data_IF_239495269671
#
_entry.id   IF_239495269671
#
_cell.length_a   1.000
_cell.length_b   1.000
_cell.length_c   1.000
_cell.angle_alpha   90.00
_cell.angle_beta   90.00
_cell.angle_gamma   90.00
#
_symmetry.space_group_name_H-M   'P 1'
#
loop_
_entity.id
_entity.type
_entity.pdbx_description
1 polymer ?
#
# COMPACT_ATOMS: atom_id res chain seq x y z
N UNK A 1 22.19 -6.47 -1.96
CA UNK A 1 21.40 -5.05 -2.18
C UNK A 1 20.55 -5.26 -3.29
N UNK A 2 19.55 -4.69 -3.24
CA UNK A 2 19.01 -4.54 -4.65
C UNK A 2 19.53 -3.17 -5.51
N UNK A 3 20.40 -3.56 -6.26
CA UNK A 3 20.72 -2.55 -7.27
C UNK A 3 19.90 -1.87 -8.28
N UNK A 4 18.73 -1.87 -9.00
CA UNK A 4 18.70 -1.64 -9.57
C UNK A 4 16.52 -1.43 -9.77
N UNK A 5 16.19 -0.14 -9.67
CA UNK A 5 15.12 -0.17 -10.03
C UNK A 5 14.00 0.74 -11.36
N UNK A 6 13.56 0.01 -11.84
CA UNK A 6 13.07 0.48 -13.10
C UNK A 6 11.98 1.02 -12.51
N UNK A 7 11.54 2.39 -13.15
CA UNK A 7 10.31 3.18 -13.19
C UNK A 7 9.52 2.98 -13.88
N UNK A 8 7.77 2.37 -13.54
CA UNK A 8 6.69 2.43 -14.76
C UNK A 8 6.01 3.70 -15.04
N UNK A 9 5.94 4.39 -15.41
CA UNK A 9 4.78 5.57 -15.94
C UNK A 9 4.02 5.89 -16.90
N UNK A 10 2.77 5.81 -16.38
CA UNK A 10 0.96 6.08 -17.59
C UNK A 10 0.65 7.43 -17.13
N UNK A 11 1.03 8.18 -18.39
CA UNK A 11 0.25 9.40 -18.43
C UNK A 11 -1.46 9.50 -18.94
N UNK A 12 -2.08 9.94 -18.38
CA UNK A 12 -3.19 10.25 -18.81
C UNK A 12 -3.49 11.25 -20.09
N UNK A 13 -3.81 10.92 -21.29
CA UNK A 13 -4.42 12.05 -22.02
C UNK A 13 -5.30 12.92 -21.95
N UNK A 14 -5.87 12.82 -20.70
CA UNK A 14 -7.44 14.24 -20.57
C UNK A 14 -6.38 15.22 -19.98
N UNK A 15 -4.78 15.19 -19.51
CA UNK A 15 -3.94 16.14 -19.26
C UNK A 15 -3.52 16.44 -19.91
N UNK A 16 -3.36 18.44 -19.54
CA UNK A 16 -2.65 19.10 -20.71
C UNK A 16 -0.94 18.86 -20.65
N UNK A 17 -0.21 19.36 -21.61
CA UNK A 17 0.93 19.11 -21.70
C UNK A 17 2.02 19.40 -20.38
N UNK A 18 1.45 20.63 -20.12
CA UNK A 18 1.96 21.39 -18.70
C UNK A 18 2.05 20.69 -17.64
N UNK A 19 0.30 20.26 -17.14
CA UNK A 19 0.32 19.64 -16.08
C UNK A 19 1.01 18.31 -16.24
N UNK A 20 0.51 17.91 -17.21
CA UNK A 20 1.36 16.33 -17.17
C UNK A 20 3.14 16.76 -17.16
N UNK A 21 3.63 17.67 -17.37
CA UNK A 21 4.92 17.99 -17.35
C UNK A 21 5.89 18.31 -15.55
N UNK A 22 4.66 18.86 -15.03
CA UNK A 22 5.07 19.14 -13.62
C UNK A 22 4.58 18.10 -12.80
N UNK A 23 3.16 17.10 -13.36
CA UNK A 23 3.37 16.04 -12.23
C UNK A 23 4.54 14.55 -12.56
N UNK A 24 5.08 14.69 -13.94
CA UNK A 24 5.73 13.72 -13.80
C UNK A 24 7.64 13.96 -13.22
N UNK A 25 7.21 15.28 -13.42
CA UNK A 25 8.69 15.97 -12.27
C UNK A 25 8.12 15.31 -11.14
N UNK A 26 7.20 16.14 -10.41
CA UNK A 26 6.86 15.48 -9.06
C UNK A 26 7.04 13.93 -8.74
N UNK A 27 6.65 13.29 -9.82
CA UNK A 27 6.36 11.45 -9.42
C UNK A 27 8.24 11.26 -9.13
N UNK A 28 8.63 11.49 -10.18
CA UNK A 28 10.12 11.18 -10.51
C UNK A 28 10.76 11.55 -9.28
N UNK A 29 10.68 12.68 -9.04
CA UNK A 29 11.88 13.35 -7.63
C UNK A 29 11.50 12.85 -6.37
N UNK A 30 9.95 12.45 -6.16
CA UNK A 30 9.16 11.67 -5.13
C UNK A 30 9.85 10.16 -5.25
N UNK A 31 10.26 9.61 -6.45
CA UNK A 31 10.50 7.87 -6.75
C UNK A 31 12.52 8.17 -6.67
N UNK A 32 13.18 9.35 -7.00
CA UNK A 32 14.42 9.12 -6.20
C UNK A 32 14.42 8.94 -5.17
N UNK A 33 13.49 9.56 -4.49
CA UNK A 33 13.45 10.38 -2.56
C UNK A 33 13.31 8.91 -2.35
N UNK A 34 12.45 8.26 -2.41
CA UNK A 34 11.98 6.56 -1.71
C UNK A 34 13.46 5.88 -2.23
N UNK A 35 14.08 5.97 -3.04
CA UNK A 35 15.06 5.31 -3.62
C UNK A 35 16.31 5.26 -2.75
N UNK A 36 16.88 6.49 -2.71
CA UNK A 36 17.57 6.86 -1.53
C UNK A 36 17.67 6.36 -0.51
N UNK A 37 16.27 6.72 0.00
CA UNK A 37 15.60 6.06 1.36
C UNK A 37 16.09 4.66 1.46
N UNK A 38 15.38 3.89 0.37
CA UNK A 38 15.85 2.24 0.53
C UNK A 38 16.78 1.74 0.38
N UNK A 39 18.44 2.95 -0.14
CA UNK A 39 19.31 2.60 0.09
C UNK A 39 19.86 2.49 -1.49
N UNK A 40 19.19 2.41 -2.44
CA UNK A 40 19.68 1.86 -4.01
C UNK A 40 20.23 2.83 -4.44
N UNK A 41 21.49 2.57 -5.25
CA UNK A 41 22.40 3.81 -5.81
C UNK A 41 21.69 4.49 -6.93
N UNK A 42 21.29 3.39 -7.79
CA UNK A 42 20.92 3.82 -9.83
C UNK A 42 19.21 3.35 -9.53
N UNK A 43 19.12 4.65 -10.64
CA UNK A 43 17.60 4.49 -11.15
C UNK A 43 18.42 4.09 -12.89
N UNK A 44 17.93 2.93 -12.97
CA UNK A 44 18.18 2.13 -14.82
C UNK A 44 17.81 2.74 -15.73
N UNK A 45 16.21 3.08 -15.45
CA UNK A 45 15.59 4.08 -16.26
C UNK A 45 14.01 4.11 -15.76
N UNK A 46 13.39 5.40 -17.04
CA UNK A 46 12.23 5.61 -16.61
C UNK A 46 10.99 4.30 -17.76
N UNK A 47 10.66 3.81 -17.84
CA UNK A 47 9.39 3.39 -19.15
C UNK A 47 8.19 4.35 -19.00
N UNK A 48 8.24 5.06 -20.38
CA UNK A 48 6.71 6.03 -20.25
C UNK A 48 6.14 4.95 -21.55
N UNK A 49 4.43 4.63 -20.98
CA UNK A 49 3.82 4.55 -21.75
C UNK A 49 2.48 5.25 -21.67
N UNK A 50 2.24 6.03 -22.94
CA UNK A 50 0.74 6.21 -23.24
C UNK A 50 -0.30 4.98 -23.04
N UNK A 51 -1.35 5.34 -21.99
CA UNK A 51 -2.29 4.42 -21.96
C UNK A 51 -2.91 3.94 -23.35
N UNK A 52 -3.10 2.28 -23.73
CA UNK A 52 -3.82 2.21 -24.72
C UNK A 52 -4.94 1.72 -24.63
N UNK A 53 -6.50 1.77 -24.95
CA UNK A 53 -7.21 0.93 -24.58
C UNK A 53 -7.98 1.91 -23.25
N UNK A 54 -8.86 0.41 -22.33
CA UNK A 54 -9.84 0.78 -21.30
C UNK A 54 -8.82 1.62 -20.12
N UNK A 55 -7.44 1.49 -20.41
CA UNK A 55 -6.99 1.95 -19.09
C UNK A 55 -6.36 3.79 -19.13
N UNK A 56 -7.38 3.98 -20.50
CA UNK A 56 -7.06 5.69 -21.28
C UNK A 56 -7.56 6.69 -19.70
N UNK A 57 -8.09 5.84 -18.53
CA UNK A 57 -9.04 6.94 -18.15
C UNK A 57 -8.27 7.10 -16.80
N UNK A 58 -7.20 6.97 -16.79
CA UNK A 58 -6.34 6.75 -15.29
C UNK A 58 -5.16 6.93 -15.18
N UNK A 59 -4.78 8.04 -14.77
CA UNK A 59 -3.01 7.90 -14.23
C UNK A 59 -2.78 7.08 -13.62
N UNK A 60 -1.77 6.01 -13.42
CA UNK A 60 -1.05 5.16 -13.03
C UNK A 60 0.35 4.93 -12.74
N UNK A 61 1.02 4.74 -11.71
CA UNK A 61 2.20 4.58 -11.56
C UNK A 61 2.46 3.52 -10.11
N UNK A 62 4.18 2.78 -10.82
CA UNK A 62 4.71 1.27 -10.18
C UNK A 62 6.41 1.65 -10.82
N UNK A 63 6.67 1.08 -9.69
CA UNK A 63 8.29 0.85 -9.36
C UNK A 63 8.13 -1.14 -9.74
N UNK A 64 9.27 -1.14 -10.45
CA UNK A 64 9.79 -3.01 -9.93
C UNK A 64 11.48 -2.82 -9.54
N UNK A 65 11.31 -3.49 -8.93
CA UNK A 65 12.63 -3.58 -8.08
C UNK A 65 13.13 -4.63 -8.42
N UNK A 66 14.11 -4.90 -9.20
CA UNK A 66 15.07 -6.62 -8.97
C UNK A 66 15.95 -6.33 -7.78
N UNK A 67 16.60 -7.13 -7.07
CA UNK A 67 17.25 -7.93 -6.06
C UNK A 67 18.05 -9.49 -6.71
N UNK A 68 19.08 -8.90 -7.44
CA UNK A 68 19.66 -10.59 -7.96
C UNK A 68 19.88 -11.25 -6.37
N UNK A 69 19.36 -12.47 -6.30
CA UNK A 69 19.18 -13.53 -4.58
C UNK A 69 20.78 -14.14 -4.48
N UNK A 70 21.43 -13.02 -4.38
CA UNK A 70 23.22 -13.49 -4.41
C UNK A 70 23.60 -13.82 -2.71
N UNK A 71 22.00 -13.60 -1.98
CA UNK A 71 22.32 -14.03 -0.06
C UNK A 71 21.13 -15.42 0.36
N UNK A 72 21.37 -16.30 0.77
CA UNK A 72 20.69 -16.69 1.60
C UNK A 72 19.88 -15.67 2.44
N UNK A 73 19.67 -14.99 2.44
CA UNK A 73 19.52 -13.71 3.87
C UNK A 73 18.06 -13.62 3.54
N UNK A 74 17.40 -13.85 2.65
CA UNK A 74 15.59 -13.48 2.72
C UNK A 74 15.02 -15.01 3.08
N UNK A 75 14.33 -14.35 4.61
CA UNK A 75 13.61 -15.64 5.07
C UNK A 75 12.66 -16.44 3.76
N UNK A 76 12.93 -17.71 3.69
CA UNK A 76 11.41 -17.59 2.60
C UNK A 76 9.90 -17.68 3.50
N UNK A 77 8.80 -17.43 2.69
CA UNK A 77 7.39 -17.30 3.89
C UNK A 77 7.12 -18.31 3.74
N UNK A 78 7.56 -19.17 4.22
CA UNK A 78 7.03 -20.62 4.24
C UNK A 78 6.96 -21.57 5.65
N UNK A 79 7.88 -20.79 6.13
CA UNK A 79 8.29 -21.66 7.84
C UNK A 79 7.60 -21.08 8.91
N UNK A 80 5.59 -20.62 9.18
CA UNK A 80 5.34 -20.45 10.11
C UNK A 80 5.46 -21.81 10.79
N UNK A 81 4.70 -21.10 11.91
CA UNK A 81 4.78 -22.72 12.83
C UNK A 81 3.60 -22.49 14.03
N UNK A 82 2.54 -23.47 14.37
CA UNK A 82 1.31 -23.04 15.53
C UNK A 82 2.13 -23.02 16.78
N UNK A 83 1.51 -21.88 17.18
CA UNK A 83 2.07 -21.38 18.28
C UNK A 83 2.77 -19.38 17.75
N UNK A 84 2.77 -19.47 16.72
CA UNK A 84 3.21 -18.06 15.94
C UNK A 84 2.89 -16.73 16.56
N UNK A 85 2.62 -15.70 16.98
CA UNK A 85 2.03 -14.52 16.94
C UNK A 85 1.85 -13.39 15.26
N UNK A 86 1.05 -13.12 14.56
CA UNK A 86 1.11 -12.06 13.75
C UNK A 86 1.02 -10.37 14.32
N UNK A 87 2.16 -10.04 13.13
CA UNK A 87 2.38 -8.74 13.79
C UNK A 87 1.88 -7.83 12.49
N UNK A 88 1.41 -6.95 12.11
CA UNK A 88 1.09 -6.19 11.23
C UNK A 88 1.81 -4.83 11.37
N UNK A 89 3.13 -4.19 10.58
CA UNK A 89 3.42 -3.11 10.97
C UNK A 89 3.18 -1.69 10.83
N UNK A 90 1.64 -2.20 9.91
CA UNK A 90 0.80 -0.37 9.22
C UNK A 90 -0.13 -0.38 9.61
N UNK A 91 -0.84 0.34 9.71
CA UNK A 91 -2.44 0.05 10.26
C UNK A 91 -2.90 0.50 8.63
N UNK A 92 -4.79 -0.55 8.88
CA UNK A 92 -5.23 -0.46 7.48
C UNK A 92 -5.94 0.54 7.23
N UNK A 93 -6.71 0.68 6.23
CA UNK A 93 -7.64 1.66 5.96
C UNK A 93 -7.27 3.04 5.35
N UNK A 94 -6.26 2.60 4.33
CA UNK A 94 -5.41 3.73 3.67
C UNK A 94 -6.73 3.98 2.05
N UNK A 95 -7.01 2.81 1.60
CA UNK A 95 -7.60 3.46 0.52
C UNK A 95 -9.30 3.74 1.03
N UNK A 96 -9.45 4.09 2.63
CA UNK A 96 -10.77 5.00 2.96
C UNK A 96 -10.36 6.12 3.71
N UNK A 97 -9.16 6.36 3.91
CA UNK A 97 -8.74 7.96 4.29
C UNK A 97 -8.40 8.29 3.13
N UNK A 98 -7.79 7.62 1.48
CA UNK A 98 -7.95 8.68 0.32
C UNK A 98 -9.19 8.88 -0.16
N UNK A 99 -10.18 7.88 -0.18
CA UNK A 99 -11.49 7.90 -0.75
C UNK A 99 -12.54 8.88 0.06
N UNK A 100 -12.06 9.35 1.26
CA UNK A 100 -12.73 10.15 2.42
C UNK A 100 -12.40 11.23 1.73
N UNK A 101 -11.06 11.60 1.76
CA UNK A 101 -10.38 12.41 1.34
C UNK A 101 -10.91 13.21 -0.14
N UNK A 102 -11.12 12.95 -1.39
CA UNK A 102 -11.77 12.83 -2.29
C UNK A 102 -12.82 12.77 -2.21
N UNK A 103 -13.63 12.60 -1.05
CA UNK A 103 -15.43 12.99 -1.14
C UNK A 103 -15.56 14.13 -0.78
N UNK A 104 -14.41 15.16 -0.19
CA UNK A 104 -14.95 16.35 0.23
C UNK A 104 -15.23 17.27 -0.94
N UNK A 105 -14.64 16.88 -1.92
CA UNK A 105 -14.94 18.11 -3.41
C UNK A 105 -16.19 17.51 -3.82
N UNK A 106 -16.81 16.48 -3.47
CA UNK A 106 -17.86 15.87 -4.62
C UNK A 106 -19.02 15.42 -3.19
N UNK A 107 -20.01 16.74 -2.94
CA UNK A 107 -20.92 17.25 -2.27
C UNK A 107 -21.91 15.96 -1.68
N UNK A 108 -22.23 15.38 -2.66
CA UNK A 108 -23.28 14.05 -2.92
C UNK A 108 -22.65 12.99 -1.92
N UNK A 109 -21.38 12.53 -1.87
CA UNK A 109 -20.66 11.67 -1.41
C UNK A 109 -20.60 12.19 0.00
N UNK A 110 -20.17 13.42 0.01
CA UNK A 110 -19.50 13.93 1.47
C UNK A 110 -21.08 14.31 2.35
N UNK A 111 -21.71 14.23 1.53
CA UNK A 111 -23.35 14.44 2.39
C UNK A 111 -23.51 13.09 3.24
N UNK A 112 -23.01 11.87 2.58
CA UNK A 112 -23.14 10.47 3.24
C UNK A 112 -22.37 10.05 4.69
N UNK A 113 -21.24 11.08 4.80
CA UNK A 113 -19.97 10.51 5.48
C UNK A 113 -20.28 11.60 7.02
N UNK A 114 -20.52 12.55 6.11
CA UNK A 114 -20.54 14.21 7.21
C UNK A 114 -20.81 14.49 8.53
N UNK A 115 -21.83 12.85 8.65
CA UNK A 115 -22.00 13.37 10.05
C UNK A 115 -21.58 12.36 10.65
N UNK A 116 -20.50 11.66 10.45
CA UNK A 116 -20.08 10.70 10.96
C UNK A 116 -17.82 11.18 11.67
N UNK A 117 -17.67 12.03 10.79
CA UNK A 117 -16.52 12.35 10.39
C UNK A 117 -16.08 14.25 10.06
N UNK A 118 -15.13 14.73 10.67
CA UNK A 118 -15.20 15.85 10.33
C UNK A 118 -14.33 16.07 9.15
N UNK A 119 -14.34 17.36 8.82
CA UNK A 119 -13.23 17.70 7.62
C UNK A 119 -11.87 17.32 8.06
N UNK A 120 -11.71 17.99 9.45
CA UNK A 120 -10.29 17.81 10.10
C UNK A 120 -10.17 16.08 10.27
N UNK A 121 -10.55 15.60 10.27
CA UNK A 121 -10.43 14.05 10.60
C UNK A 121 -10.18 13.13 9.51
N UNK A 122 -10.95 13.98 8.70
CA UNK A 122 -10.76 13.14 7.27
C UNK A 122 -8.95 13.77 6.84
N UNK A 123 -9.10 15.20 6.92
CA UNK A 123 -7.42 15.64 6.19
C UNK A 123 -6.54 14.99 7.05
N UNK A 124 -6.87 14.92 8.79
CA UNK A 124 -5.39 14.04 9.60
C UNK A 124 -5.37 12.24 8.88
N UNK A 125 -6.32 11.84 8.44
CA UNK A 125 -6.38 10.16 8.49
C UNK A 125 -5.79 10.03 6.82
N UNK A 126 -5.93 11.29 6.03
CA UNK A 126 -5.19 11.51 4.95
C UNK A 126 -3.93 11.83 4.89
N UNK A 127 -3.09 12.38 5.81
CA UNK A 127 -2.11 12.71 5.93
C UNK A 127 -1.14 11.03 6.73
N UNK A 128 -2.35 10.60 7.26
CA UNK A 128 -1.72 9.59 8.28
C UNK A 128 -1.32 8.48 7.00
N UNK A 129 -2.19 8.18 6.02
CA UNK A 129 -2.19 7.13 5.77
C UNK A 129 -1.15 7.10 4.09
N UNK A 130 -0.96 8.68 3.83
CA UNK A 130 0.18 8.96 3.24
C UNK A 130 1.77 8.98 3.29
N UNK A 131 1.46 9.21 5.18
CA UNK A 131 2.55 8.61 5.77
C UNK A 131 3.32 7.69 5.78
N UNK A 132 2.24 6.90 6.17
CA UNK A 132 2.20 5.15 6.43
C UNK A 132 2.42 4.27 4.45
N UNK A 133 1.80 5.14 3.84
CA UNK A 133 1.80 4.12 2.40
C UNK A 133 3.98 5.06 2.37
N UNK A 134 4.25 6.37 2.42
CA UNK A 134 5.15 6.86 2.12
C UNK A 134 6.18 5.97 2.96
N UNK A 135 6.52 5.10 3.53
CA UNK A 135 7.08 4.94 4.66
C UNK A 135 7.78 3.18 4.06
N UNK A 136 8.65 3.17 3.88
CA UNK A 136 9.70 1.93 3.53
C UNK A 136 10.06 0.83 4.34
N UNK A 137 9.33 -0.33 4.35
CA UNK A 137 9.29 -2.05 5.06
C UNK A 137 10.86 -2.56 5.00
N UNK A 138 11.91 -1.23 4.93
CA UNK A 138 13.58 -1.76 4.78
C UNK A 138 13.26 -1.95 6.45
N UNK A 139 12.71 -0.99 7.24
CA UNK A 139 13.32 -1.68 8.60
C UNK A 139 12.73 -2.52 9.42
N UNK A 140 11.35 -2.93 8.81
CA UNK A 140 10.17 -4.44 9.21
C UNK A 140 11.21 -5.31 8.95
N UNK A 141 11.76 -5.53 7.43
CA UNK A 141 12.80 -6.35 6.71
C UNK A 141 13.57 -6.90 7.49
N UNK A 142 14.07 -5.54 8.31
CA UNK A 142 15.64 -5.81 8.92
C UNK A 142 15.70 -5.94 10.28
N UNK A 143 14.44 -6.29 10.71
CA UNK A 143 13.80 -6.39 12.14
C UNK A 143 13.38 -7.88 12.50
N UNK A 144 12.94 -8.22 11.13
CA UNK A 144 12.35 -9.81 11.16
C UNK A 144 13.22 -10.68 10.77
N UNK A 145 14.71 -10.04 10.64
CA UNK A 145 15.96 -11.27 10.33
C UNK A 145 16.15 -11.39 12.10
N UNK A 146 16.52 -10.28 12.55
CA UNK A 146 16.83 -10.07 13.93
C UNK A 146 16.56 -10.60 15.24
N UNK A 147 14.43 -10.76 14.66
CA UNK A 147 14.14 -11.33 15.81
C UNK A 147 13.62 -13.07 15.11
N UNK A 148 14.27 -13.13 14.22
CA UNK A 148 14.01 -15.03 13.57
C UNK A 148 12.69 -14.74 12.82
N UNK A 149 11.99 -14.30 12.58
CA UNK A 149 11.04 -13.89 11.88
C UNK A 149 10.21 -15.30 11.04
N UNK A 150 9.52 -15.99 10.85
CA UNK A 150 9.08 -17.18 10.17
C UNK A 150 8.32 -16.98 9.10
N UNK A 151 8.01 -15.87 8.70
CA UNK A 151 7.17 -16.30 7.18
C UNK A 151 6.76 -14.62 7.26
N UNK A 152 6.61 -13.84 6.38
CA UNK A 152 5.88 -12.40 5.96
C UNK A 152 5.24 -12.28 4.92
N UNK A 153 4.22 -11.41 4.56
CA UNK A 153 3.78 -11.02 3.56
C UNK A 153 3.66 -9.75 3.73
N UNK A 154 3.62 -8.75 2.85
CA UNK A 154 2.96 -7.20 2.76
C UNK A 154 1.51 -7.21 2.16
N UNK A 155 1.17 -6.18 2.52
CA UNK A 155 -0.50 -5.77 2.12
C UNK A 155 -0.57 -5.15 1.52
N UNK A 156 -1.49 -5.59 0.72
CA UNK A 156 -1.39 -4.13 -0.65
C UNK A 156 -3.18 -4.75 -1.34
N UNK A 157 -3.44 -4.95 -2.48
CA UNK A 157 -4.66 -5.02 -3.06
C UNK A 157 -5.54 -5.78 -2.64
N UNK A 158 -5.38 -7.10 -2.06
CA UNK A 158 -6.19 -8.06 -2.02
C UNK A 158 -6.50 -8.10 -0.60
N UNK A 159 -6.23 -6.57 0.31
CA UNK A 159 -6.50 -6.41 1.95
C UNK A 159 -5.81 -8.05 2.67
N UNK A 160 -6.00 -7.29 3.99
CA UNK A 160 -5.26 -8.05 5.07
C UNK A 160 -5.84 -9.85 5.00
N UNK A 161 -6.86 -9.70 4.67
CA UNK A 161 -7.48 -11.20 4.62
C UNK A 161 -7.36 -12.47 3.28
N UNK A 162 -7.01 -11.34 1.90
CA UNK A 162 -6.77 -11.88 0.90
C UNK A 162 -5.05 -12.62 1.13
N UNK A 163 -4.29 -11.63 1.59
CA UNK A 163 -2.96 -11.64 1.93
C UNK A 163 -2.64 -12.69 3.10
N UNK A 164 -3.31 -12.92 4.36
CA UNK A 164 -3.05 -13.69 5.07
C UNK A 164 -3.76 -14.98 4.67
N UNK A 165 -4.60 -15.09 3.87
CA UNK A 165 -5.07 -16.30 3.50
C UNK A 165 -3.78 -16.80 2.21
N UNK A 166 -3.23 -16.29 1.55
CA UNK A 166 -2.31 -16.70 0.33
C UNK A 166 -1.02 -16.83 0.97
N UNK A 167 -0.51 -16.10 2.49
CA UNK A 167 0.27 -16.76 3.03
C UNK A 167 0.57 -18.24 4.03
N UNK A 168 -0.76 -18.19 4.36
CA UNK A 168 -0.89 -19.66 4.92
C UNK A 168 -0.88 -20.93 4.10
N UNK A 169 -1.59 -20.30 2.98
CA UNK A 169 -1.85 -21.26 1.63
C UNK A 169 -0.08 -22.09 0.96
N UNK A 170 0.99 -21.30 1.44
CA UNK A 170 2.14 -21.35 1.36
C UNK A 170 3.20 -21.72 2.32
N UNK A 171 2.35 -22.13 3.72
CA UNK A 171 3.03 -23.07 4.47
C UNK A 171 3.33 -24.01 4.42
N UNK A 172 4.33 -24.94 4.76
CA UNK A 172 4.73 -25.95 4.24
C UNK A 172 4.24 -26.53 5.89
N UNK A 173 3.87 -26.41 6.73
CA UNK A 173 2.98 -27.34 8.12
C UNK A 173 1.50 -26.53 8.17
N UNK A 174 1.02 -27.73 8.46
CA UNK A 174 -0.64 -26.99 8.27
C UNK A 174 -0.93 -26.39 9.33
N UNK A 175 -1.36 -24.79 8.95
CA UNK A 175 -1.71 -23.76 9.79
C UNK A 175 -2.54 -23.00 9.65
N UNK A 176 -3.10 -22.71 10.70
CA UNK A 176 -4.37 -21.35 10.27
C UNK A 176 -4.06 -19.93 11.04
N UNK A 177 -4.18 -19.17 10.47
CA UNK A 177 -4.06 -17.93 11.41
C UNK A 177 -5.17 -16.88 11.35
N UNK A 178 -5.12 -16.93 12.92
CA UNK A 178 -6.18 -16.17 13.13
C UNK A 178 -6.17 -14.67 13.82
N UNK A 179 -7.04 -13.75 13.17
CA UNK A 179 -6.51 -12.32 13.70
C UNK A 179 -7.87 -11.92 14.68
N UNK A 180 -7.18 -11.30 15.70
CA UNK A 180 -7.84 -10.70 16.73
C UNK A 180 -8.20 -9.59 16.56
N UNK A 181 -7.29 -8.63 15.95
CA UNK A 181 -7.23 -7.14 15.88
C UNK A 181 -7.11 -6.71 14.92
N UNK A 182 -7.55 -5.70 14.46
CA UNK A 182 -7.40 -5.32 13.38
C UNK A 182 -6.96 -3.57 13.72
N UNK A 183 -5.89 -3.07 13.34
CA UNK A 183 -5.28 -1.73 13.85
C UNK A 183 -6.03 -0.93 12.59
N UNK A 184 -6.38 -0.22 12.49
CA UNK A 184 -6.98 1.10 11.45
C UNK A 184 -7.17 2.30 11.93
N UNK A 185 -6.23 2.76 10.46
CA UNK A 185 -6.36 4.48 10.49
C UNK A 185 -7.56 5.09 11.34
N UNK A 186 -7.69 6.27 12.25
CA UNK A 186 -8.39 7.00 13.28
C UNK A 186 -9.62 7.10 11.94
N UNK A 187 -10.99 7.10 12.84
CA UNK A 187 -12.55 7.39 12.03
C UNK A 187 -12.41 6.16 10.89
N UNK A 188 -11.74 5.61 10.18
CA UNK A 188 -11.79 4.86 9.14
C UNK A 188 -12.91 3.97 9.14
N UNK A 189 -12.82 3.21 10.04
CA UNK A 189 -13.77 2.15 10.81
C UNK A 189 -14.98 2.82 10.27
N UNK A 190 -15.42 3.54 10.97
CA UNK A 190 -16.82 4.67 11.72
C UNK A 190 -17.45 5.30 10.18
N UNK A 191 -16.33 5.86 8.88
CA UNK A 191 -16.20 5.89 7.42
C UNK A 191 -17.02 4.73 6.89
N UNK A 192 -16.35 3.55 7.16
CA UNK A 192 -16.69 2.46 6.27
C UNK A 192 -17.72 1.61 6.68
N UNK A 193 -18.69 1.66 7.91
CA UNK A 193 -19.49 1.51 8.33
C UNK A 193 -20.60 1.85 7.50
N UNK A 194 -20.34 3.66 7.79
CA UNK A 194 -21.57 4.58 7.86
C UNK A 194 -21.99 4.68 5.70
N UNK A 195 -20.37 3.99 5.31
CA UNK A 195 -20.93 3.37 3.75
C UNK A 195 -21.20 2.13 3.27
N UNK A 196 -22.26 1.80 4.62
CA UNK A 196 -22.77 0.20 4.32
C UNK A 196 -21.89 -1.47 4.58
N UNK A 197 -20.50 -0.66 4.56
CA UNK A 197 -19.31 -1.86 4.68
C UNK A 197 -18.84 -2.53 3.33
N UNK A 198 -19.28 -1.55 2.45
CA UNK A 198 -18.80 -1.69 0.97
C UNK A 198 -17.48 -1.64 0.62
N UNK A 199 -16.71 -0.84 1.47
CA UNK A 199 -15.47 -0.65 1.86
C UNK A 199 -14.86 -2.27 2.14
N UNK A 200 -15.33 -2.80 2.59
CA UNK A 200 -14.39 -4.44 3.25
C UNK A 200 -13.68 -4.28 4.27
N UNK A 201 -13.60 -3.04 4.96
CA UNK A 201 -12.06 -2.53 5.60
C UNK A 201 -12.78 -3.19 7.05
N UNK A 202 -14.26 -3.65 7.69
CA UNK A 202 -14.01 -4.30 8.62
C UNK A 202 -14.44 -5.94 8.37
N UNK A 203 -14.22 -6.35 7.37
CA UNK A 203 -14.17 -7.69 6.98
C UNK A 203 -13.07 -8.29 6.45
N UNK A 204 -11.87 -7.33 6.51
CA UNK A 204 -10.58 -7.51 6.24
C UNK A 204 -9.92 -7.85 4.56
N UNK A 205 -11.36 -7.09 3.78
CA UNK A 205 -11.05 -7.51 1.94
C UNK A 205 -10.93 -6.16 1.81
N UNK A 206 -10.94 -4.96 2.03
CA UNK A 206 -10.13 -3.48 2.13
C UNK A 206 -8.95 -3.72 0.98
N UNK A 207 -9.15 -2.86 -0.17
CA UNK A 207 -7.46 -2.77 -0.86
C UNK A 207 -6.91 -2.48 0.31
N UNK A 208 -5.36 -2.20 0.31
CA UNK A 208 -4.44 -1.39 0.64
C UNK A 208 -3.61 -0.87 -0.27
N UNK A 209 -2.94 0.25 -0.09
CA UNK A 209 -1.59 0.41 -0.81
C UNK A 209 -0.54 0.57 -0.60
N UNK A 210 0.37 0.30 -0.21
CA UNK A 210 1.86 -0.04 0.03
C UNK A 210 1.53 -0.12 1.94
N UNK A 211 1.05 -1.19 2.09
CA UNK A 211 0.61 -1.82 3.29
C UNK A 211 1.67 -2.23 4.25
#
# INVERSE_FOLDING_TARGET
>A
ECDNVLVLLSVSQRMSDEVTATGDTGIERGQRGQQTRGGHRDMEGTQRRHGSGVWDMGAGFGTWGACPMLTPALARPDNAVPGDVLVLTKPLGTHMAVTAHQWLDMPERWNKIKLVVTREEVELAYQEAVASMATLNRTAAGLMRAFGAHAATDVTGFGVLGHARALAARQRLDVAFVIHNLPVIARMAAVSKACGGRAGLLHGTAPETSG
#
